data_IF_220457111456
#
_entry.id   IF_220457111456
#
_cell.length_a   1.000
_cell.length_b   1.000
_cell.length_c   1.000
_cell.angle_alpha   90.00
_cell.angle_beta   90.00
_cell.angle_gamma   90.00
#
_symmetry.space_group_name_H-M   'P 1'
#
loop_
_entity.id
_entity.type
_entity.pdbx_description
1 polymer ?
#
# COMPACT_ATOMS: atom_id res chain seq x y z
N UNK A 1 18.28 -2.35 -17.36
CA UNK A 1 19.03 -1.47 -16.63
C UNK A 1 19.25 -1.91 -15.25
N UNK A 2 20.06 -1.73 -14.34
CA UNK A 2 20.28 -1.62 -13.25
C UNK A 2 20.39 -0.44 -11.85
N UNK A 3 20.01 -0.90 -10.78
CA UNK A 3 19.62 0.33 -10.07
C UNK A 3 19.87 -0.74 -8.78
N UNK A 4 20.40 1.08 -7.90
CA UNK A 4 20.83 0.51 -6.59
C UNK A 4 20.46 1.97 -5.77
N UNK A 5 20.28 2.26 -4.54
CA UNK A 5 19.87 3.62 -4.18
C UNK A 5 21.09 4.42 -3.93
N UNK A 6 22.54 3.92 -3.30
CA UNK A 6 23.55 4.56 -3.77
C UNK A 6 23.67 5.25 -5.19
N UNK A 7 23.38 4.04 -5.98
CA UNK A 7 23.42 4.97 -7.56
C UNK A 7 22.29 5.93 -7.57
N UNK A 8 21.34 5.75 -7.28
CA UNK A 8 20.12 6.51 -7.52
C UNK A 8 20.37 7.87 -6.59
N UNK A 9 20.92 7.78 -5.58
CA UNK A 9 21.16 9.27 -4.68
C UNK A 9 22.70 10.13 -4.97
N UNK A 10 23.39 9.24 -6.23
CA UNK A 10 24.31 10.27 -6.77
C UNK A 10 23.93 10.89 -8.01
N UNK A 11 22.87 10.19 -8.75
CA UNK A 11 22.58 10.73 -10.32
C UNK A 11 21.60 11.80 -10.02
N UNK A 12 21.91 12.64 -10.72
CA UNK A 12 21.15 14.07 -10.98
C UNK A 12 19.14 13.52 -11.51
N UNK A 13 18.74 13.82 -11.03
CA UNK A 13 17.25 13.29 -11.41
C UNK A 13 16.10 15.12 -11.96
N UNK A 14 15.25 14.82 -12.49
CA UNK A 14 14.02 15.90 -12.56
C UNK A 14 13.52 16.19 -11.21
N UNK A 15 13.48 17.47 -10.61
CA UNK A 15 12.52 17.43 -9.73
C UNK A 15 11.49 18.04 -9.50
N UNK A 16 10.47 17.93 -9.36
CA UNK A 16 9.35 18.94 -9.01
C UNK A 16 8.40 18.85 -8.18
N UNK A 17 7.34 19.37 -7.53
CA UNK A 17 6.75 20.05 -6.78
C UNK A 17 5.19 19.38 -6.94
N UNK A 18 5.04 19.14 -8.07
CA UNK A 18 3.54 19.83 -8.69
C UNK A 18 2.92 18.80 -9.39
N UNK A 19 3.41 17.56 -9.96
CA UNK A 19 3.36 16.28 -10.66
C UNK A 19 2.65 15.65 -10.11
N UNK A 20 1.20 15.44 -9.85
CA UNK A 20 0.60 14.18 -9.45
C UNK A 20 1.40 12.57 -9.85
N UNK A 21 1.11 11.95 -8.52
CA UNK A 21 1.73 10.27 -9.12
C UNK A 21 1.01 9.94 -9.46
N UNK A 22 1.31 9.03 -10.77
CA UNK A 22 0.25 7.94 -10.84
C UNK A 22 0.93 6.92 -11.12
N UNK A 23 0.10 6.53 -10.32
CA UNK A 23 0.56 4.97 -9.21
C UNK A 23 0.38 3.72 -9.90
N UNK A 24 -0.06 4.24 -10.99
CA UNK A 24 -0.30 2.56 -11.84
C UNK A 24 1.39 2.59 -12.71
N UNK A 25 1.65 3.37 -12.77
CA UNK A 25 3.05 3.55 -13.43
C UNK A 25 4.20 3.25 -12.55
N UNK A 26 4.28 3.69 -11.11
CA UNK A 26 5.35 3.14 -10.41
C UNK A 26 5.74 2.12 -9.82
N UNK A 27 6.67 1.66 -9.95
CA UNK A 27 7.86 0.39 -9.85
C UNK A 27 7.95 0.32 -8.67
N UNK A 28 8.82 1.53 -8.24
CA UNK A 28 9.45 1.50 -6.79
C UNK A 28 9.72 3.41 -6.30
N UNK A 29 9.79 3.37 -4.71
CA UNK A 29 10.23 4.66 -4.57
C UNK A 29 11.18 4.33 -3.32
N UNK A 30 11.96 5.69 -3.09
CA UNK A 30 12.83 5.33 -1.89
C UNK A 30 13.49 6.51 -1.40
N UNK A 31 13.51 7.18 -0.63
CA UNK A 31 14.76 8.29 0.16
C UNK A 31 15.75 8.56 -0.86
N UNK A 32 15.63 10.21 -1.16
CA UNK A 32 16.66 10.61 -2.14
C UNK A 32 17.07 11.39 -1.29
N UNK A 33 16.43 12.55 -0.66
CA UNK A 33 17.76 13.21 0.01
C UNK A 33 16.61 13.79 1.35
N UNK A 34 16.81 14.85 2.27
CA UNK A 34 15.70 15.84 3.29
C UNK A 34 14.59 15.83 2.62
N UNK A 35 13.42 15.71 2.97
CA UNK A 35 11.80 15.95 2.75
C UNK A 35 12.28 15.28 0.87
N UNK A 36 12.66 14.71 0.38
CA UNK A 36 12.63 14.12 -1.11
C UNK A 36 12.46 12.80 -1.16
N UNK A 37 12.06 12.41 -2.33
CA UNK A 37 11.39 11.24 -2.54
C UNK A 37 11.66 10.99 -4.19
N UNK A 38 12.49 9.72 -4.76
CA UNK A 38 12.95 9.55 -5.66
C UNK A 38 11.42 8.35 -6.07
N UNK A 39 11.01 8.49 -7.14
CA UNK A 39 10.03 7.33 -7.71
C UNK A 39 11.02 6.65 -8.67
N UNK A 40 10.67 5.62 -9.14
CA UNK A 40 10.82 4.89 -10.83
C UNK A 40 9.58 4.69 -11.40
N UNK A 41 9.48 5.34 -12.62
CA UNK A 41 8.12 4.93 -13.49
C UNK A 41 8.74 3.76 -14.33
N UNK A 42 7.69 2.91 -14.68
CA UNK A 42 7.23 1.70 -15.05
C UNK A 42 8.31 2.33 -16.66
N UNK A 43 8.17 2.90 -17.57
CA UNK A 43 9.29 3.92 -18.34
C UNK A 43 10.52 4.25 -18.18
N UNK A 44 11.00 3.39 -17.08
CA UNK A 44 12.48 3.47 -16.90
C UNK A 44 12.88 5.17 -16.34
N UNK A 45 11.92 5.81 -16.31
CA UNK A 45 11.85 7.36 -15.97
C UNK A 45 11.78 7.36 -14.36
N UNK A 46 13.47 8.05 -14.17
CA UNK A 46 13.20 8.38 -12.50
C UNK A 46 12.47 10.24 -12.47
N UNK A 47 12.13 10.30 -11.36
CA UNK A 47 11.15 11.13 -10.92
C UNK A 47 11.71 11.93 -9.59
N UNK A 48 11.62 13.03 -9.30
CA UNK A 48 12.27 13.32 -7.51
C UNK A 48 11.08 14.37 -7.11
N UNK A 49 10.27 13.84 -5.85
CA UNK A 49 9.46 15.07 -5.38
C UNK A 49 9.94 15.41 -4.42
N UNK A 50 9.66 16.65 -4.31
CA UNK A 50 9.94 17.66 -2.95
C UNK A 50 8.69 17.45 -1.91
N UNK A 51 8.68 15.55 -1.51
CA UNK A 51 7.83 15.39 -0.55
C UNK A 51 8.53 14.27 -0.25
N UNK A 52 8.80 14.58 1.50
CA UNK A 52 9.56 13.23 2.42
C UNK A 52 8.72 11.47 1.81
N UNK A 53 9.57 10.64 2.32
CA UNK A 53 9.08 8.84 2.03
C UNK A 53 7.54 8.77 2.50
N UNK A 54 7.40 9.21 3.95
CA UNK A 54 6.28 9.13 4.51
C UNK A 54 4.97 9.96 4.02
N UNK A 55 5.16 11.13 3.35
CA UNK A 55 4.15 12.29 2.70
C UNK A 55 3.84 11.29 1.56
N UNK A 56 4.48 10.84 0.80
CA UNK A 56 4.41 9.86 -0.88
C UNK A 56 3.33 8.68 -0.24
N UNK A 57 3.96 7.91 0.47
CA UNK A 57 3.20 6.65 1.09
C UNK A 57 1.92 6.70 1.73
N UNK A 58 1.83 8.65 2.33
CA UNK A 58 0.60 8.68 2.94
C UNK A 58 -0.58 8.85 1.78
N UNK A 59 0.12 9.72 0.69
CA UNK A 59 -0.88 9.64 -0.51
C UNK A 59 -1.00 8.49 -1.27
N UNK A 60 -0.47 7.78 -1.08
CA UNK A 60 -0.61 6.35 -1.75
C UNK A 60 -1.81 5.81 -0.87
N UNK A 61 -1.63 5.85 0.57
CA UNK A 61 -2.83 5.35 1.42
C UNK A 61 -4.13 6.09 0.83
N UNK A 62 -3.97 7.14 1.45
CA UNK A 62 -5.13 7.95 0.87
C UNK A 62 -5.85 7.65 -0.57
N UNK A 63 -5.39 8.10 -1.74
CA UNK A 63 -5.59 8.18 -2.97
C UNK A 63 -5.98 6.23 -3.67
N UNK A 64 -5.58 5.23 -2.83
CA UNK A 64 -6.17 3.96 -2.59
C UNK A 64 -6.99 3.54 -1.72
N UNK A 65 -7.36 4.47 -0.89
CA UNK A 65 -8.45 4.34 0.34
C UNK A 65 -7.95 2.92 1.40
N UNK A 66 -7.01 3.12 1.39
CA UNK A 66 -5.86 1.77 2.79
C UNK A 66 -6.56 2.59 3.94
N UNK A 67 -7.52 2.07 4.59
CA UNK A 67 -7.79 2.84 5.97
C UNK A 67 -7.31 1.81 7.25
N UNK A 68 -6.71 2.15 7.91
CA UNK A 68 -5.90 2.34 9.45
C UNK A 68 -7.13 1.35 9.91
N UNK A 69 -7.97 0.67 10.17
CA UNK A 69 -8.65 -0.30 10.46
C UNK A 69 -8.58 -1.07 10.18
N UNK A 70 -8.77 -1.17 8.68
CA UNK A 70 -8.77 -2.91 7.93
C UNK A 70 -7.29 -2.97 7.67
N UNK A 71 -6.22 -2.32 7.61
CA UNK A 71 -4.91 -2.80 7.76
C UNK A 71 -4.52 -3.57 9.01
N UNK A 72 -5.11 -2.96 10.13
CA UNK A 72 -4.91 -3.43 11.52
C UNK A 72 -5.43 -4.76 11.64
N UNK A 73 -6.75 -5.09 11.40
CA UNK A 73 -7.85 -6.12 11.16
C UNK A 73 -6.95 -7.07 10.29
N UNK A 74 -6.47 -7.36 9.42
CA UNK A 74 -5.33 -8.05 7.89
C UNK A 74 -4.36 -8.39 8.70
N UNK A 75 -3.85 -7.49 9.41
CA UNK A 75 -2.17 -8.05 9.69
C UNK A 75 -2.49 -8.18 11.20
N UNK A 76 -3.47 -8.71 11.84
CA UNK A 76 -3.64 -9.05 13.37
C UNK A 76 -3.15 -10.29 13.58
N UNK A 77 -3.05 -11.14 12.85
CA UNK A 77 -2.77 -12.80 13.01
C UNK A 77 -0.97 -12.57 12.19
N UNK A 78 -0.50 -11.46 12.15
CA UNK A 78 0.98 -11.40 11.15
C UNK A 78 1.70 -11.26 12.29
N UNK A 79 2.85 -11.55 12.60
CA UNK A 79 4.61 -11.15 13.36
C UNK A 79 4.92 -9.77 13.33
N UNK A 80 4.54 -9.16 14.49
CA UNK A 80 5.16 -7.98 15.01
C UNK A 80 6.81 -7.65 14.01
N UNK A 81 7.28 -8.12 13.55
CA UNK A 81 8.93 -8.07 12.88
C UNK A 81 8.54 -7.63 11.43
N UNK A 82 7.10 -7.38 10.96
CA UNK A 82 6.78 -7.78 9.78
C UNK A 82 6.57 -5.61 9.46
N UNK A 83 7.17 -5.04 8.52
CA UNK A 83 6.68 -3.79 8.46
C UNK A 83 5.34 -3.99 7.43
N UNK A 84 4.24 -3.42 7.90
CA UNK A 84 2.83 -3.56 7.23
C UNK A 84 3.05 -2.47 5.83
N UNK A 85 2.72 -3.54 5.04
CA UNK A 85 2.98 -3.09 3.56
C UNK A 85 1.52 -2.34 3.47
N UNK A 86 1.44 -1.02 2.30
CA UNK A 86 -0.06 -0.72 1.92
C UNK A 86 -0.56 -1.62 0.84
N UNK A 87 -1.66 -2.70 1.00
CA UNK A 87 -2.27 -3.72 0.55
C UNK A 87 -3.91 -3.01 0.07
N UNK A 88 -3.90 -3.15 -1.00
CA UNK A 88 -5.25 -3.09 -1.85
C UNK A 88 -5.43 -4.18 -2.68
N UNK A 89 -5.96 -4.92 -2.30
CA UNK A 89 -6.23 -6.28 -3.12
C UNK A 89 -4.76 -6.91 -3.78
N UNK A 90 -4.85 -6.43 -5.48
CA UNK A 90 -3.51 -6.70 -6.31
C UNK A 90 -2.48 -5.82 -5.95
N UNK A 91 -3.16 -4.12 -5.58
CA UNK A 91 -2.44 -3.08 -5.40
C UNK A 91 -0.85 -3.38 -3.98
N UNK A 92 0.09 -3.90 -3.92
CA UNK A 92 0.95 -3.49 -2.39
C UNK A 92 1.74 -3.29 -3.11
N UNK A 93 2.03 -1.98 -2.08
CA UNK A 93 3.11 -1.47 -2.29
C UNK A 93 4.17 -1.34 -0.99
N UNK A 94 5.00 -2.37 -1.31
CA UNK A 94 5.65 -3.40 -0.14
C UNK A 94 7.16 -2.91 0.32
N UNK A 95 7.34 -2.49 1.89
CA UNK A 95 8.40 -2.16 1.84
C UNK A 95 9.59 -2.88 1.97
N UNK A 96 10.93 -2.57 1.66
CA UNK A 96 11.97 -3.76 1.21
C UNK A 96 12.46 -4.04 2.99
N UNK A 97 12.24 -3.54 3.84
CA UNK A 97 12.81 -3.53 4.73
C UNK A 97 12.19 -2.92 6.07
N UNK A 98 12.58 -2.64 7.36
CA UNK A 98 11.92 -1.88 8.62
C UNK A 98 11.73 -0.08 8.18
N UNK A 99 10.19 -0.16 8.62
CA UNK A 99 10.17 1.66 7.64
C UNK A 99 11.03 2.86 8.28
N UNK A 100 11.40 2.45 9.56
CA UNK A 100 12.47 3.72 10.42
C UNK A 100 13.67 3.61 9.68
N UNK A 101 14.06 2.45 8.44
CA UNK A 101 15.07 2.74 7.93
C UNK A 101 15.35 3.34 6.72
N UNK A 102 15.97 4.45 6.73
CA UNK A 102 16.04 5.53 5.27
C UNK A 102 16.52 4.57 4.21
N UNK A 103 17.09 3.49 4.25
CA UNK A 103 17.44 2.61 3.20
C UNK A 103 16.29 1.56 2.88
N UNK A 104 15.38 2.02 3.30
CA UNK A 104 14.06 1.41 2.83
C UNK A 104 13.56 1.51 1.35
N UNK A 105 13.62 0.34 0.33
CA UNK A 105 12.60 0.87 -0.62
C UNK A 105 11.35 0.34 -0.65
N UNK A 106 10.43 1.10 -1.01
CA UNK A 106 9.09 0.75 -1.38
C UNK A 106 8.75 0.30 -2.54
N UNK A 107 8.40 -1.00 -2.71
CA UNK A 107 8.11 -1.16 -4.25
C UNK A 107 6.67 -1.95 -4.54
N UNK A 108 6.16 -1.97 -5.85
CA UNK A 108 4.91 -2.33 -6.22
C UNK A 108 4.91 -3.83 -6.54
N UNK A 109 4.69 -4.46 -5.50
CA UNK A 109 5.05 -5.81 -5.92
C UNK A 109 4.48 -6.84 -7.09
N UNK A 110 3.40 -6.28 -7.35
CA UNK A 110 2.31 -6.93 -8.36
C UNK A 110 3.47 -6.45 -9.82
N UNK A 111 4.03 -5.09 -10.02
CA UNK A 111 4.62 -5.32 -10.93
C UNK A 111 5.95 -5.98 -10.91
N UNK A 112 6.72 -6.36 -9.89
CA UNK A 112 7.43 -7.53 -10.15
C UNK A 112 7.48 -9.05 -10.89
N UNK A 113 8.09 -8.95 -11.78
CA UNK A 113 8.23 -9.96 -12.58
C UNK A 113 9.07 -11.09 -12.09
N UNK A 114 9.89 -10.90 -11.74
CA UNK A 114 10.98 -12.07 -11.13
C UNK A 114 11.76 -11.42 -10.35
N UNK A 115 12.55 -12.31 -9.14
CA UNK A 115 13.06 -11.99 -7.79
C UNK A 115 14.48 -12.84 -7.88
N UNK A 116 15.58 -12.44 -7.96
CA UNK A 116 16.78 -13.43 -7.51
C UNK A 116 17.62 -12.58 -6.25
N UNK A 117 18.26 -13.61 -5.70
CA UNK A 117 18.93 -13.40 -4.40
C UNK A 117 20.56 -13.27 -4.99
N UNK A 118 21.23 -12.71 -4.40
CA UNK A 118 22.33 -12.82 -4.26
C UNK A 118 23.08 -12.20 -3.02
N UNK A 119 24.30 -13.20 -2.55
CA UNK A 119 24.60 -13.18 -0.87
C UNK A 119 25.54 -12.12 -1.08
N UNK A 120 26.66 -11.05 -1.97
CA UNK A 120 26.93 -10.40 -2.24
C UNK A 120 26.25 -9.31 -2.64
N UNK A 121 25.20 -8.85 -3.06
CA UNK A 121 24.50 -7.48 -3.21
C UNK A 121 22.63 -7.87 -2.25
N UNK A 122 22.43 -8.80 -2.46
CA UNK A 122 20.66 -8.74 -1.70
C UNK A 122 19.92 -8.91 -2.61
N UNK A 123 18.80 -8.78 -2.44
CA UNK A 123 17.64 -9.09 -3.19
C UNK A 123 17.79 -7.99 -4.58
N UNK A 124 17.43 -9.16 -5.64
CA UNK A 124 17.38 -8.25 -6.94
C UNK A 124 15.89 -8.39 -7.51
N UNK A 125 15.33 -7.55 -7.64
CA UNK A 125 13.92 -7.37 -8.17
C UNK A 125 13.96 -7.04 -9.69
N UNK A 126 13.13 -7.76 -10.34
CA UNK A 126 13.22 -7.67 -12.06
C UNK A 126 11.56 -7.02 -12.23
N UNK A 127 11.16 -5.76 -13.02
CA UNK A 127 10.41 -5.12 -13.47
C UNK A 127 10.21 -5.34 -14.54
N UNK A 128 9.14 -5.22 -15.69
CA UNK A 128 9.15 -5.29 -17.33
C UNK A 128 9.57 -3.75 -17.30
N UNK A 129 10.43 -3.53 -18.41
CA UNK A 129 10.45 -2.36 -19.18
C UNK A 129 9.17 -2.23 -20.10
N UNK A 130 8.37 -1.14 -19.90
CA UNK A 130 7.26 -0.75 -20.66
C UNK A 130 7.59 -0.26 -21.85
N UNK A 131 9.00 0.34 -22.27
CA UNK A 131 9.29 1.07 -23.40
C UNK A 131 10.03 -0.12 -24.49
N UNK A 132 10.51 -1.28 -23.95
CA UNK A 132 11.30 -2.35 -25.27
C UNK A 132 11.09 -3.79 -24.61
N UNK A 133 11.91 -4.45 -24.95
CA UNK A 133 11.92 -6.19 -24.07
C UNK A 133 12.77 -6.35 -22.90
N UNK A 134 13.65 -5.05 -22.74
CA UNK A 134 14.20 -4.90 -20.86
C UNK A 134 13.80 -5.55 -19.83
N UNK A 135 14.30 -5.82 -19.11
CA UNK A 135 14.11 -5.58 -17.39
C UNK A 135 15.02 -4.28 -16.75
N UNK A 136 14.19 -3.28 -16.51
CA UNK A 136 14.28 -2.96 -15.15
C UNK A 136 15.25 -3.43 -13.79
N UNK A 137 16.18 -3.53 -13.24
CA UNK A 137 16.39 -4.48 -12.03
C UNK A 137 16.75 -3.35 -10.99
N UNK A 138 15.97 -3.21 -9.57
CA UNK A 138 16.48 -2.72 -8.60
C UNK A 138 17.12 -3.72 -7.84
N UNK A 139 18.46 -3.54 -7.29
CA UNK A 139 19.07 -4.25 -6.01
C UNK A 139 18.63 -3.64 -4.46
N UNK A 140 18.25 -4.36 -3.81
CA UNK A 140 17.76 -3.80 -2.53
C UNK A 140 18.58 -4.97 -1.61
N UNK A 141 19.75 -3.82 -0.46
CA UNK A 141 20.18 -4.36 0.43
C UNK A 141 19.44 -5.42 1.48
N UNK A 142 19.37 -6.08 1.72
CA UNK A 142 18.36 -6.72 2.72
C UNK A 142 18.49 -8.64 2.66
N UNK A 143 18.18 -9.15 3.58
CA UNK A 143 18.66 -10.69 3.59
C UNK A 143 17.16 -11.21 2.80
N UNK A 144 17.76 -12.33 2.18
CA UNK A 144 16.32 -13.21 1.61
C UNK A 144 15.07 -13.64 2.28
N UNK A 145 15.56 -14.06 3.72
CA UNK A 145 14.56 -14.46 4.96
C UNK A 145 13.70 -13.28 4.99
N UNK A 146 14.26 -11.82 5.26
CA UNK A 146 12.97 -10.41 5.40
C UNK A 146 12.75 -9.98 4.61
N UNK A 147 13.16 -9.98 3.30
CA UNK A 147 12.28 -9.87 1.86
C UNK A 147 11.16 -10.87 1.84
N UNK A 148 11.64 -11.87 1.88
CA UNK A 148 10.40 -12.72 1.64
C UNK A 148 9.15 -12.62 2.33
N UNK A 149 9.40 -12.89 3.71
CA UNK A 149 8.65 -12.46 4.90
C UNK A 149 7.80 -11.25 4.65
N UNK A 150 7.89 -9.79 4.16
CA UNK A 150 7.70 -8.81 3.79
C UNK A 150 6.66 -9.15 2.54
N UNK A 151 7.07 -9.79 1.98
CA UNK A 151 6.21 -9.97 0.65
C UNK A 151 5.52 -11.03 0.58
N UNK A 152 5.69 -12.46 0.86
CA UNK A 152 4.96 -13.12 1.91
C UNK A 152 3.41 -12.72 2.14
N UNK A 153 3.77 -12.02 3.56
CA UNK A 153 2.72 -11.35 4.60
C UNK A 153 1.85 -10.38 3.59
N UNK A 154 2.52 -9.85 2.53
CA UNK A 154 1.35 -8.71 1.51
C UNK A 154 0.56 -9.32 0.68
N UNK A 155 1.29 -10.43 0.11
CA UNK A 155 0.50 -11.13 -0.36
C UNK A 155 -0.74 -11.93 0.02
N UNK A 156 -0.39 -12.59 1.54
CA UNK A 156 -1.11 -13.54 1.95
C UNK A 156 -2.48 -12.52 2.56
N UNK A 157 -2.42 -11.07 2.96
CA UNK A 157 -3.28 -9.83 2.92
C UNK A 157 -4.49 -9.56 1.89
N UNK A 158 -3.35 -9.10 0.88
CA UNK A 158 -3.79 -9.02 -0.52
C UNK A 158 -5.06 -10.58 -0.83
N UNK A 159 -4.26 -11.56 -0.74
CA UNK A 159 -5.62 -12.20 -0.93
C UNK A 159 -6.48 -12.65 0.26
N UNK A 160 -6.19 -12.69 1.00
CA UNK A 160 -7.44 -12.53 2.03
C UNK A 160 -8.18 -11.60 1.69
N UNK A 161 -8.18 -9.81 1.83
CA UNK A 161 -8.58 -8.86 1.03
C UNK A 161 -10.07 -9.51 -0.18
N UNK A 162 -9.10 -10.12 -1.21
CA UNK A 162 -9.63 -10.43 -2.63
C UNK A 162 -10.62 -11.64 -2.07
N UNK A 163 -10.27 -12.51 -1.44
CA UNK A 163 -11.59 -13.01 -0.94
C UNK A 163 -12.53 -13.19 0.31
N UNK A 164 -12.50 -12.23 0.67
CA UNK A 164 -13.44 -11.40 1.24
C UNK A 164 -14.58 -10.36 0.80
N UNK A 165 -13.89 -10.13 -0.26
CA UNK A 165 -14.47 -9.39 -1.35
C UNK A 165 -15.50 -10.47 -1.66
N UNK A 166 -14.92 -11.38 -2.03
CA UNK A 166 -15.97 -12.41 -3.24
C UNK A 166 -16.98 -12.91 -2.05
N UNK A 167 -16.55 -12.93 -0.82
CA UNK A 167 -17.36 -13.65 -0.16
C UNK A 167 -18.83 -12.61 0.39
N UNK A 168 -18.20 -11.10 0.20
CA UNK A 168 -19.57 -10.02 0.37
C UNK A 168 -20.02 -10.05 -0.76
N UNK A 169 -19.76 -9.73 -1.90
CA UNK A 169 -20.25 -9.94 -3.30
C UNK A 169 -21.12 -11.80 -3.09
N UNK A 170 -20.81 -12.50 -3.31
CA UNK A 170 -21.64 -13.78 -3.30
C UNK A 170 -22.73 -13.67 -2.21
N UNK A 171 -22.51 -13.35 -0.69
CA UNK A 171 -23.51 -13.31 -0.04
C UNK A 171 -24.21 -12.27 0.18
N UNK A 172 -24.27 -10.86 -0.33
CA UNK A 172 -24.70 -9.67 -0.27
C UNK A 172 -24.94 -9.11 -1.25
N UNK A 173 -24.80 -9.53 -3.19
CA UNK A 173 -24.87 -9.15 -3.95
C UNK A 173 -24.51 -7.62 -4.11
N UNK A 174 -23.51 -7.12 -3.62
CA UNK A 174 -22.75 -5.63 -3.36
C UNK A 174 -21.47 -6.03 -3.97
N UNK A 175 -21.24 -5.28 -4.90
CA UNK A 175 -19.91 -5.03 -5.55
C UNK A 175 -19.36 -3.98 -3.90
N UNK A 176 -18.08 -4.36 -3.47
CA UNK A 176 -17.52 -3.52 -2.45
C UNK A 176 -17.00 -2.40 -2.90
N UNK A 177 -16.70 -1.63 -1.66
CA UNK A 177 -16.21 -0.29 -1.80
C UNK A 177 -14.36 -0.28 -2.80
N UNK A 178 -14.39 -1.75 -3.01
CA UNK A 178 -12.70 -2.44 -3.90
C UNK A 178 -13.04 -2.39 -4.89
N UNK A 179 -14.45 -2.05 -5.40
CA UNK A 179 -14.14 -2.41 -7.07
C UNK A 179 -14.88 -1.12 -7.67
N UNK A 180 -15.05 0.22 -6.81
CA UNK A 180 -15.66 1.30 -7.91
C UNK A 180 -14.42 1.82 -8.54
N UNK A 181 -14.77 1.67 -9.86
CA UNK A 181 -13.74 2.57 -10.85
C UNK A 181 -13.78 4.13 -10.77
N UNK A 182 -14.99 4.22 -10.83
CA UNK A 182 -14.67 6.18 -10.52
C UNK A 182 -14.92 6.68 -9.00
N UNK A 183 -14.69 7.65 -8.85
CA UNK A 183 -14.66 8.44 -7.05
C UNK A 183 -16.11 8.21 -6.79
N UNK A 184 -16.96 9.20 -8.15
CA UNK A 184 -18.62 8.88 -7.65
C UNK A 184 -19.12 7.34 -7.37
N UNK A 185 -18.80 6.27 -7.81
CA UNK A 185 -19.51 4.86 -7.08
C UNK A 185 -18.77 4.71 -5.70
N UNK A 186 -17.11 5.16 -5.61
CA UNK A 186 -16.65 4.78 -4.34
C UNK A 186 -16.72 5.68 -3.23
N UNK A 187 -17.45 6.76 -3.61
CA UNK A 187 -18.30 7.63 -2.48
C UNK A 187 -19.51 7.09 -2.28
N UNK A 188 -20.59 6.73 -2.88
CA UNK A 188 -21.50 5.81 -2.81
C UNK A 188 -21.59 4.89 -2.06
N UNK A 189 -20.58 3.99 -2.53
CA UNK A 189 -20.17 2.58 -1.46
C UNK A 189 -19.83 2.83 0.01
N UNK A 190 -18.97 3.64 -0.32
CA UNK A 190 -18.06 4.22 1.28
C UNK A 190 -19.42 4.61 2.23
N UNK A 191 -20.34 5.71 1.80
CA UNK A 191 -21.54 6.09 2.60
C UNK A 191 -22.60 4.83 2.39
N UNK A 192 -22.53 3.51 1.78
CA UNK A 192 -23.25 2.39 2.29
C UNK A 192 -23.02 1.80 3.20
N UNK A 193 -21.32 1.16 3.39
CA UNK A 193 -21.00 0.75 3.96
C UNK A 193 -20.69 1.54 6.10
N UNK A 194 -20.88 2.68 5.62
CA UNK A 194 -20.85 3.65 6.46
C UNK A 194 -22.14 3.10 7.14
N UNK A 195 -23.33 3.36 6.72
CA UNK A 195 -24.76 2.64 6.91
C UNK A 195 -24.94 1.58 7.66
N UNK A 196 -24.42 0.51 6.62
CA UNK A 196 -23.73 -0.97 7.23
C UNK A 196 -23.50 -0.76 9.06
N UNK A 197 -22.11 -0.57 9.20
CA UNK A 197 -21.65 -1.02 9.88
C UNK A 197 -21.74 0.19 11.00
N UNK A 198 -22.96 1.43 10.86
CA UNK A 198 -23.60 1.75 12.20
C UNK A 198 -24.76 0.94 12.46
N UNK A 199 -25.49 0.36 11.59
CA UNK A 199 -26.13 -0.42 12.39
C UNK A 199 -25.72 -1.66 12.54
N UNK A 200 -24.43 -2.13 12.53
CA UNK A 200 -24.01 -3.52 13.17
C UNK A 200 -23.56 -3.13 14.44
N UNK A 201 -22.63 -1.86 14.39
CA UNK A 201 -22.39 -1.32 16.23
C UNK A 201 -24.05 -1.03 16.91
N UNK A 202 -25.24 -0.35 16.50
CA UNK A 202 -26.08 -0.06 16.96
C UNK A 202 -26.94 -1.30 17.83
N UNK A 203 -26.69 -2.77 16.92
CA UNK A 203 -27.65 -3.70 17.04
C UNK A 203 -26.84 -4.00 18.30
N UNK A 204 -25.19 -4.69 18.15
CA UNK A 204 -24.63 -4.96 19.60
C UNK A 204 -24.37 -4.16 20.45
N UNK A 205 -24.75 -2.83 20.17
CA UNK A 205 -24.89 -2.19 21.76
C UNK A 205 -25.85 -2.48 22.48
N UNK A 206 -27.33 -2.36 21.38
CA UNK A 206 -28.58 -2.95 22.43
C UNK A 206 -27.77 -3.64 22.85
N UNK A 207 -27.38 -4.93 22.08
CA UNK A 207 -27.46 -6.40 22.79
C UNK A 207 -26.68 -6.72 23.86
N UNK A 208 -25.09 -5.95 24.04
CA UNK A 208 -24.23 -6.21 24.96
C UNK A 208 -24.80 -4.89 26.14
N UNK A 209 -25.03 -4.20 25.55
CA UNK A 209 -25.38 -3.03 27.04
C UNK A 209 -26.74 -2.59 27.31
N UNK A 210 -27.60 -2.83 26.61
CA UNK A 210 -29.38 -2.95 26.46
C UNK A 210 -29.73 -1.41 25.96
N UNK A 211 -28.62 -0.65 26.06
CA UNK A 211 -29.27 0.94 25.41
C UNK A 211 -28.08 1.48 24.31
N UNK A 212 -28.44 2.57 23.65
CA UNK A 212 -28.07 2.20 22.34
C UNK A 212 -27.10 4.36 22.33
N UNK A 213 -26.22 4.60 22.62
CA UNK A 213 -25.59 5.42 22.42
C UNK A 213 -25.48 5.78 20.65
N UNK A 214 -25.85 6.40 20.16
CA UNK A 214 -26.41 6.67 18.43
C UNK A 214 -25.06 7.81 18.51
N UNK A 215 -24.58 8.50 18.82
CA UNK A 215 -23.57 9.69 18.93
C UNK A 215 -22.23 8.79 19.02
N UNK A 216 -22.12 8.09 20.03
CA UNK A 216 -20.82 7.60 20.26
C UNK A 216 -20.43 6.25 18.99
N UNK A 217 -21.46 5.48 18.70
CA UNK A 217 -21.70 4.91 17.23
C UNK A 217 -21.21 5.42 16.01
N UNK A 218 -21.80 6.79 15.54
CA UNK A 218 -21.74 7.60 14.97
C UNK A 218 -19.98 8.01 14.59
N UNK A 219 -19.69 8.95 16.30
CA UNK A 219 -18.38 8.70 16.46
C UNK A 219 -17.29 7.95 16.12
N UNK A 220 -17.59 6.84 16.87
CA UNK A 220 -16.76 5.68 15.89
C UNK A 220 -16.43 5.42 15.18
N UNK A 221 -17.30 5.57 14.17
CA UNK A 221 -17.59 4.77 12.39
C UNK A 221 -16.80 6.23 11.84
N UNK A 222 -16.89 7.51 12.18
CA UNK A 222 -16.23 8.80 11.66
C UNK A 222 -14.91 8.59 11.98
N UNK A 223 -14.22 8.14 12.90
CA UNK A 223 -13.01 8.32 13.68
C UNK A 223 -11.99 7.45 13.55
N UNK A 224 -12.51 6.15 13.32
CA UNK A 224 -12.03 4.84 13.00
C UNK A 224 -11.84 4.31 11.54
N UNK A 225 -13.36 4.32 11.07
CA UNK A 225 -13.71 3.45 9.94
C UNK A 225 -12.73 3.40 8.92
N UNK A 226 -12.95 5.11 8.21
CA UNK A 226 -12.55 5.33 6.85
C UNK A 226 -10.98 6.77 7.14
N UNK A 227 -10.29 6.04 8.43
CA UNK A 227 -9.38 6.81 8.96
C UNK A 227 -8.06 6.39 7.58
N UNK A 228 -7.70 7.37 6.82
CA UNK A 228 -6.22 6.71 6.02
C UNK A 228 -5.16 6.32 6.98
N UNK A 229 -4.59 4.96 6.47
CA UNK A 229 -3.53 4.53 6.92
C UNK A 229 -2.58 5.46 7.01
N UNK A 230 -1.73 5.78 8.21
CA UNK A 230 -0.25 6.73 8.25
C UNK A 230 0.81 5.71 8.81
N UNK A 231 1.75 6.14 8.15
CA UNK A 231 3.11 5.83 8.62
C UNK A 231 4.28 6.96 9.08
#
# INVERSE_FOLDING_TARGET
MLFNLNGIRKQSWKETAYEPICWENVLFLAHYATGKTFVMKANGAGIVYAKSVREVINEFATKHHIHQLMTDVFYSGTSNQVSKALVRGKYALVPSGGLKNENTIFYMSHLVIDTHYDPQVGMILCFKDQTGDGSIKLVVEVSKATFLRHLDTAVEVGKTQLEFKDNCLKLFGSTSIWEAETSAERTKLERLEKIRIKTILIQFSERVYGEVDLKECEEFVERYLFKPYRI
#
